data_IF_240387873368
#
_entry.id   IF_240387873368
#
_cell.length_a   1.000
_cell.length_b   1.000
_cell.length_c   1.000
_cell.angle_alpha   90.00
_cell.angle_beta   90.00
_cell.angle_gamma   90.00
#
_symmetry.space_group_name_H-M   'P 1'
#
loop_
_entity.id
_entity.type
_entity.pdbx_description
1 polymer ?
#
# COMPACT_ATOMS: atom_id res chain seq x y z
N UNK A 1 -19.02 12.79 14.87
CA UNK A 1 -18.33 13.91 13.97
C UNK A 1 -17.71 14.34 15.10
N UNK A 2 -18.33 15.27 16.11
CA UNK A 2 -18.02 15.87 17.13
C UNK A 2 -16.69 15.59 17.69
N UNK A 3 -16.66 14.26 18.22
CA UNK A 3 -15.67 13.93 19.03
C UNK A 3 -14.08 14.03 18.35
N UNK A 4 -14.19 13.62 16.54
CA UNK A 4 -13.12 13.75 15.94
C UNK A 4 -12.33 15.23 15.61
N UNK A 5 -13.08 15.79 15.82
CA UNK A 5 -12.60 17.54 15.39
C UNK A 5 -12.50 18.16 17.01
N UNK A 6 -12.32 17.41 18.43
CA UNK A 6 -12.11 17.75 19.70
C UNK A 6 -10.56 18.27 20.00
N UNK A 7 -10.56 19.04 21.34
CA UNK A 7 -9.05 19.02 21.60
C UNK A 7 -8.81 17.78 22.49
N UNK A 8 -9.31 16.92 22.67
CA UNK A 8 -9.16 15.87 23.29
C UNK A 8 -8.84 14.73 22.10
N UNK A 9 -9.27 14.51 21.06
CA UNK A 9 -9.10 13.89 20.21
C UNK A 9 -7.29 14.01 19.63
N UNK A 10 -7.37 15.74 19.65
CA UNK A 10 -6.47 16.11 19.14
C UNK A 10 -4.99 16.09 20.20
N UNK A 11 -5.30 16.09 21.25
CA UNK A 11 -4.37 15.98 22.31
C UNK A 11 -4.01 14.60 22.44
N UNK A 12 -4.62 13.48 22.19
CA UNK A 12 -4.55 12.34 22.13
C UNK A 12 -3.72 11.34 21.17
N UNK A 13 -3.68 12.03 19.81
CA UNK A 13 -2.85 12.01 18.39
C UNK A 13 -1.91 12.71 18.56
N UNK A 14 -2.18 13.80 19.00
CA UNK A 14 -0.56 14.76 19.37
C UNK A 14 0.53 14.18 18.48
N UNK A 15 0.71 13.03 19.43
CA UNK A 15 1.86 12.65 18.71
C UNK A 15 2.37 12.21 16.87
N UNK A 16 1.45 11.08 16.93
CA UNK A 16 1.15 11.29 15.55
C UNK A 16 1.03 11.90 14.56
N UNK A 17 0.90 13.04 15.00
CA UNK A 17 0.75 14.50 14.36
C UNK A 17 1.91 14.67 13.68
N UNK A 18 2.67 14.90 14.69
CA UNK A 18 4.02 15.18 14.79
C UNK A 18 5.22 14.27 14.01
N UNK A 19 4.96 12.93 14.44
CA UNK A 19 5.42 12.09 13.92
C UNK A 19 4.71 12.06 12.58
N UNK A 20 3.97 12.19 11.89
CA UNK A 20 3.31 12.58 10.41
C UNK A 20 4.11 13.77 9.73
N UNK A 21 4.22 14.65 10.14
CA UNK A 21 5.09 15.91 9.72
C UNK A 21 6.50 15.95 9.73
N UNK A 22 7.21 15.06 11.13
CA UNK A 22 8.54 14.65 10.73
C UNK A 22 8.59 13.70 9.63
N UNK A 23 8.16 12.85 9.26
CA UNK A 23 8.18 11.63 8.34
C UNK A 23 8.23 12.20 6.87
N UNK A 24 7.51 13.24 6.75
CA UNK A 24 7.12 13.99 5.52
C UNK A 24 8.23 14.80 5.10
N UNK A 25 8.90 15.47 6.28
CA UNK A 25 9.72 16.77 5.95
C UNK A 25 11.01 15.58 5.67
N UNK A 26 11.38 14.39 6.33
CA UNK A 26 12.19 13.55 6.01
C UNK A 26 12.39 12.57 4.64
N UNK A 27 11.45 12.36 3.78
CA UNK A 27 10.83 12.22 2.67
C UNK A 27 11.12 13.06 1.78
N UNK A 28 10.77 14.27 2.00
CA UNK A 28 10.93 15.86 1.26
C UNK A 28 12.11 16.06 1.15
N UNK A 29 13.47 15.70 1.88
CA UNK A 29 14.69 15.84 1.66
C UNK A 29 15.10 14.70 0.82
N UNK A 30 14.82 13.63 1.66
CA UNK A 30 15.29 12.31 0.25
C UNK A 30 14.97 12.74 -0.84
N UNK A 31 14.08 12.84 -1.27
CA UNK A 31 13.54 13.52 -2.43
C UNK A 31 14.40 14.31 -3.33
N UNK A 32 14.80 15.25 -2.46
CA UNK A 32 15.89 16.81 -3.21
C UNK A 32 17.16 15.93 -2.80
N UNK A 33 17.74 14.95 -2.25
CA UNK A 33 18.81 14.86 -2.35
C UNK A 33 18.70 13.57 -3.33
N UNK A 34 18.16 12.37 -3.74
CA UNK A 34 18.39 11.49 -4.65
C UNK A 34 17.98 12.30 -6.25
N UNK A 35 17.06 13.62 -6.07
CA UNK A 35 17.06 14.87 -7.39
C UNK A 35 15.33 14.68 -7.76
N UNK A 36 14.95 15.51 -8.36
CA UNK A 36 13.58 15.71 -8.55
C UNK A 36 13.21 14.84 -9.81
N UNK A 37 14.21 14.96 -10.74
CA UNK A 37 13.67 14.08 -12.22
C UNK A 37 14.15 12.34 -11.71
N UNK A 38 14.99 12.25 -11.26
CA UNK A 38 15.52 10.80 -10.77
C UNK A 38 14.15 10.29 -10.34
N UNK A 39 13.33 10.70 -9.15
CA UNK A 39 12.49 10.55 -8.15
C UNK A 39 11.06 10.53 -9.65
N UNK A 40 10.94 10.99 -10.13
CA UNK A 40 9.70 11.47 -10.88
C UNK A 40 9.93 10.29 -12.35
N UNK A 41 11.29 10.01 -12.62
CA UNK A 41 11.33 8.39 -13.29
C UNK A 41 11.10 7.00 -12.74
N UNK A 42 11.42 7.62 -11.46
CA UNK A 42 10.89 6.17 -10.82
C UNK A 42 9.73 6.26 -10.52
N UNK A 43 8.94 7.23 -9.82
CA UNK A 43 7.49 7.00 -9.50
C UNK A 43 6.47 7.03 -11.04
N UNK A 44 6.55 7.36 -12.07
CA UNK A 44 6.09 6.81 -13.26
C UNK A 44 6.47 5.54 -13.68
N UNK A 45 7.76 4.65 -13.49
CA UNK A 45 7.87 3.31 -13.73
C UNK A 45 7.02 2.61 -12.74
N UNK A 46 6.73 3.58 -11.56
CA UNK A 46 5.90 2.38 -10.38
C UNK A 46 4.66 2.47 -10.67
N UNK A 47 3.97 3.62 -11.15
CA UNK A 47 2.53 3.36 -11.74
C UNK A 47 2.54 2.74 -12.27
N UNK A 48 2.92 2.85 -13.47
CA UNK A 48 2.66 1.90 -14.79
C UNK A 48 2.85 0.82 -14.59
N UNK A 49 3.67 0.02 -13.48
CA UNK A 49 3.84 -1.44 -13.17
C UNK A 49 2.60 -1.44 -11.96
N UNK A 50 2.47 -0.76 -10.83
CA UNK A 50 1.26 -0.82 -10.04
C UNK A 50 -0.30 -0.93 -11.22
N UNK A 51 -0.30 -0.24 -12.34
CA UNK A 51 -1.47 -0.20 -12.97
C UNK A 51 -1.99 -1.71 -13.63
N UNK A 52 -0.66 -2.14 -14.53
CA UNK A 52 -0.50 -3.78 -14.92
C UNK A 52 -0.62 -4.39 -13.55
N UNK A 53 -0.20 -4.43 -12.69
CA UNK A 53 -0.42 -5.20 -11.53
C UNK A 53 -1.73 -5.32 -11.10
N UNK A 54 -2.68 -4.09 -11.31
CA UNK A 54 -3.59 -4.02 -10.75
C UNK A 54 -4.97 -5.01 -12.10
N UNK A 55 -4.70 -4.27 -12.96
CA UNK A 55 -5.19 -4.87 -14.18
C UNK A 55 -5.15 -6.62 -14.13
N UNK A 56 -3.69 -7.11 -13.96
CA UNK A 56 -3.93 -8.78 -14.19
C UNK A 56 -4.16 -9.24 -12.78
N UNK A 57 -3.81 -8.95 -11.56
CA UNK A 57 -3.73 -9.14 -10.24
C UNK A 57 -4.89 -9.54 -9.59
N UNK A 58 -5.61 -8.34 -9.54
CA UNK A 58 -6.62 -7.74 -8.52
C UNK A 58 -7.68 -8.71 -8.99
N UNK A 59 -8.29 -9.49 -9.90
CA UNK A 59 -9.48 -10.36 -10.01
C UNK A 59 -8.69 -12.07 -9.14
N UNK A 60 -7.21 -12.14 -9.11
CA UNK A 60 -6.68 -13.19 -8.45
C UNK A 60 -6.23 -12.56 -6.65
N UNK A 61 -6.84 -11.74 -6.29
CA UNK A 61 -6.05 -11.64 -4.84
C UNK A 61 -7.67 -11.94 -4.09
N UNK A 62 -7.05 -13.25 -3.08
CA UNK A 62 -8.71 -13.31 -2.31
C UNK A 62 -8.05 -13.24 -1.19
N UNK A 63 -8.79 -11.91 -0.30
CA UNK A 63 -8.97 -11.72 0.90
C UNK A 63 -10.09 -12.49 1.56
N UNK A 64 -9.24 -12.58 3.08
CA UNK A 64 -10.02 -13.11 4.17
C UNK A 64 -11.35 -12.69 3.99
N UNK A 65 -11.90 -11.70 3.38
CA UNK A 65 -13.40 -11.34 3.60
C UNK A 65 -13.86 -10.94 2.55
N UNK A 66 -14.96 -11.50 1.44
CA UNK A 66 -15.28 -11.25 0.13
C UNK A 66 -16.05 -10.15 0.30
N UNK A 67 -16.31 -9.19 -0.99
CA UNK A 67 -17.30 -8.73 -1.55
C UNK A 67 -18.75 -8.17 -0.81
N UNK A 68 -19.44 -9.98 -0.51
CA UNK A 68 -19.94 -9.68 0.17
C UNK A 68 -20.35 -10.15 1.41
N UNK A 69 -19.07 -9.98 1.89
CA UNK A 69 -18.62 -9.99 3.72
C UNK A 69 -18.41 -11.27 4.40
N UNK A 70 -18.58 -12.48 3.46
CA UNK A 70 -18.23 -13.97 3.67
C UNK A 70 -16.84 -14.02 3.80
N UNK A 71 -16.75 -15.01 4.86
CA UNK A 71 -15.43 -15.36 5.46
C UNK A 71 -15.27 -16.21 4.71
N UNK A 72 -13.25 -15.95 3.75
CA UNK A 72 -12.88 -16.91 3.20
C UNK A 72 -11.35 -17.24 3.43
N UNK A 73 -10.69 -17.17 4.86
CA UNK A 73 -10.10 -18.03 5.68
C UNK A 73 -8.77 -18.51 4.98
N UNK A 74 -9.77 -19.98 4.49
CA UNK A 74 -9.02 -20.67 3.64
C UNK A 74 -8.16 -20.42 2.50
N UNK A 75 -9.23 -19.50 1.47
CA UNK A 75 -8.68 -19.32 0.80
C UNK A 75 -7.67 -17.98 0.47
N UNK A 76 -7.78 -17.01 1.41
CA UNK A 76 -7.15 -16.29 2.30
C UNK A 76 -5.78 -16.55 2.27
N UNK A 77 -5.19 -17.86 2.95
CA UNK A 77 -4.23 -18.44 3.16
C UNK A 77 -2.89 -19.00 2.28
N UNK A 78 -3.78 -19.06 0.69
CA UNK A 78 -3.43 -19.15 -0.24
C UNK A 78 -2.28 -18.30 -1.20
N UNK A 79 -3.38 -16.98 -0.70
CA UNK A 79 -3.33 -15.39 -1.48
C UNK A 79 -2.38 -14.63 -0.65
N UNK A 80 -2.52 -14.75 0.89
CA UNK A 80 -1.87 -13.39 1.72
C UNK A 80 -0.81 -13.72 2.59
N UNK A 81 0.09 -13.62 3.19
CA UNK A 81 1.54 -13.56 3.73
C UNK A 81 1.28 -14.12 4.88
N UNK A 82 0.30 -13.68 5.74
CA UNK A 82 -0.29 -13.46 6.70
C UNK A 82 -1.30 -13.06 7.04
N UNK A 83 -2.79 -13.79 7.74
CA UNK A 83 -4.16 -13.36 7.65
C UNK A 83 -4.59 -12.20 6.37
N UNK A 84 -4.74 -10.79 6.49
CA UNK A 84 -4.74 -9.68 5.81
C UNK A 84 -3.64 -9.46 4.85
N UNK A 85 -2.50 -9.69 5.54
CA UNK A 85 -1.46 -8.99 4.96
C UNK A 85 -0.93 -9.49 3.35
N UNK A 86 -0.70 -8.55 2.60
CA UNK A 86 0.00 -8.70 1.32
C UNK A 86 -0.60 -9.42 0.50
N UNK A 87 -1.98 -9.57 0.72
CA UNK A 87 -2.97 -10.53 -0.33
C UNK A 87 -2.61 -10.40 -2.21
N UNK A 88 -2.82 -11.40 -2.62
CA UNK A 88 -2.35 -11.24 -4.21
C UNK A 88 -1.12 -11.97 -4.77
N UNK A 89 0.11 -11.74 -3.76
CA UNK A 89 1.63 -11.87 -3.85
C UNK A 89 1.69 -13.06 -4.82
N UNK A 90 0.73 -14.29 -5.05
CA UNK A 90 1.65 -15.06 -5.89
C UNK A 90 1.18 -14.64 -7.69
N UNK A 91 0.42 -13.88 -7.91
CA UNK A 91 0.44 -13.75 -9.30
C UNK A 91 1.17 -12.12 -9.26
N UNK A 92 1.22 -11.63 -8.13
CA UNK A 92 2.75 -10.63 -8.55
C UNK A 92 3.78 -10.77 -8.71
N UNK A 93 4.41 -12.09 -7.95
CA UNK A 93 5.39 -13.09 -8.07
C UNK A 93 5.49 -13.41 -9.65
N UNK A 94 4.05 -14.38 -9.77
CA UNK A 94 4.49 -14.94 -11.77
C UNK A 94 4.58 -13.30 -12.33
N UNK A 95 4.04 -12.42 -12.13
CA UNK A 95 3.77 -11.52 -12.88
C UNK A 95 5.06 -10.45 -13.16
N UNK A 96 6.14 -10.75 -12.37
CA UNK A 96 7.16 -10.21 -12.06
C UNK A 96 8.83 -10.85 -13.05
N UNK A 97 8.40 -12.28 -12.98
CA UNK A 97 8.95 -13.61 -13.61
C UNK A 97 8.99 -13.74 -14.84
N UNK A 98 7.83 -13.58 -15.65
CA UNK A 98 7.27 -13.06 -17.08
C UNK A 98 7.87 -11.64 -17.67
N UNK A 99 8.23 -11.03 -16.58
CA UNK A 99 8.44 -9.25 -17.52
C UNK A 99 9.79 -8.96 -17.42
N UNK A 100 10.50 -10.27 -17.02
CA UNK A 100 12.32 -10.93 -16.57
C UNK A 100 12.51 -11.01 -18.30
N UNK A 101 11.96 -11.29 -19.22
CA UNK A 101 12.39 -11.88 -20.58
C UNK A 101 12.29 -10.42 -21.51
#
# INVERSE_FOLDING_TARGET
MRYLSSSDWHNRHYGDYLLHAAINASLDRTIDDIGPERFEKALASFRQRMALAQERCQAHAYFPCSSSGENQLKLSEESCYNRDWGCGYPCLDRLSESNSH
#
